data_IF_011231622138
#
_entry.id   IF_011231622138
#
_cell.length_a   1.000
_cell.length_b   1.000
_cell.length_c   1.000
_cell.angle_alpha   90.00
_cell.angle_beta   90.00
_cell.angle_gamma   90.00
#
_symmetry.space_group_name_H-M   'P 1'
#
loop_
_entity.id
_entity.type
_entity.pdbx_description
1 polymer ?
#
# COMPACT_ATOMS: atom_id res chain seq x y z
N UNK A 1 25.23 12.45 27.36
CA UNK A 1 24.06 12.81 28.39
C UNK A 1 22.74 13.53 27.12
N UNK A 2 21.59 12.72 27.10
CA UNK A 2 20.09 13.03 26.67
C UNK A 2 20.40 13.50 25.30
N UNK A 3 20.08 12.73 24.80
CA UNK A 3 18.99 12.54 22.92
C UNK A 3 17.75 13.21 23.42
N UNK A 4 17.70 14.40 23.04
CA UNK A 4 16.27 14.86 22.54
C UNK A 4 15.23 14.36 21.55
N UNK A 5 14.62 12.80 21.57
CA UNK A 5 13.71 12.36 20.60
C UNK A 5 12.99 13.50 20.07
N UNK A 6 12.28 13.89 18.98
CA UNK A 6 10.95 14.19 18.17
C UNK A 6 10.43 12.75 17.81
N UNK A 7 9.58 12.45 18.59
CA UNK A 7 8.22 11.58 18.14
C UNK A 7 7.63 12.28 17.04
N UNK A 8 7.96 11.63 16.10
CA UNK A 8 7.03 11.60 14.62
C UNK A 8 6.19 10.86 14.76
N UNK A 9 4.77 11.09 15.26
CA UNK A 9 3.95 9.75 15.06
C UNK A 9 3.52 9.71 13.77
N UNK A 10 3.82 8.48 13.40
CA UNK A 10 3.50 7.85 12.46
C UNK A 10 2.22 7.92 11.86
N UNK A 11 1.62 8.49 11.58
CA UNK A 11 0.23 8.43 10.87
C UNK A 11 0.01 7.54 9.80
N UNK A 12 -0.33 5.99 9.38
CA UNK A 12 0.08 4.90 8.72
C UNK A 12 -1.28 5.33 7.67
N UNK A 13 -2.03 6.50 7.38
CA UNK A 13 -2.47 6.56 6.23
C UNK A 13 -2.38 7.73 5.09
N UNK A 14 -0.97 8.04 5.12
CA UNK A 14 -0.38 9.00 3.59
C UNK A 14 0.98 8.23 3.39
N UNK A 15 0.66 6.81 2.59
CA UNK A 15 1.38 6.27 1.46
C UNK A 15 1.75 7.58 0.80
N UNK A 16 2.81 8.12 0.28
CA UNK A 16 3.75 8.85 -0.38
C UNK A 16 4.12 7.95 -1.20
N UNK A 17 3.68 7.56 -2.50
CA UNK A 17 4.26 6.35 -3.23
C UNK A 17 5.32 6.97 -4.15
N UNK A 18 5.49 8.19 -3.82
CA UNK A 18 6.31 9.06 -5.04
C UNK A 18 7.68 8.85 -3.85
N UNK A 19 8.97 8.21 -4.47
CA UNK A 19 10.45 7.78 -3.71
C UNK A 19 10.88 9.33 -3.70
N UNK A 20 11.44 9.44 -2.50
CA UNK A 20 11.97 11.13 -2.24
C UNK A 20 13.22 11.66 -3.25
N UNK A 21 12.90 12.67 -3.85
CA UNK A 21 14.22 12.98 -4.91
C UNK A 21 14.90 14.19 -4.08
N UNK A 22 16.19 13.59 -4.46
CA UNK A 22 17.12 14.51 -3.82
C UNK A 22 17.04 15.73 -3.67
N UNK A 23 17.08 16.82 -2.66
CA UNK A 23 17.39 18.13 -2.78
C UNK A 23 18.28 18.66 -4.28
N UNK A 24 19.26 17.93 -4.31
CA UNK A 24 20.41 18.42 -4.96
C UNK A 24 20.27 18.43 -6.18
N UNK A 25 18.83 16.95 -6.43
CA UNK A 25 19.13 16.71 -8.12
C UNK A 25 17.76 18.09 -8.61
N UNK A 26 16.73 18.62 -7.84
CA UNK A 26 15.80 19.41 -7.81
C UNK A 26 16.59 20.68 -8.47
N UNK A 27 17.84 20.99 -7.32
CA UNK A 27 18.85 22.19 -7.64
C UNK A 27 19.35 21.89 -9.23
N UNK A 28 19.76 20.61 -9.35
CA UNK A 28 20.50 20.94 -10.47
C UNK A 28 19.92 21.01 -11.75
N UNK A 29 18.84 20.69 -11.77
CA UNK A 29 17.50 20.53 -13.01
C UNK A 29 16.26 21.53 -12.89
N UNK A 30 16.12 22.64 -13.12
CA UNK A 30 15.15 23.18 -12.33
C UNK A 30 13.86 23.20 -13.53
N UNK A 31 13.75 22.47 -14.63
CA UNK A 31 12.76 22.24 -15.50
C UNK A 31 12.24 21.10 -14.79
N UNK A 32 12.88 19.76 -14.62
CA UNK A 32 12.33 18.75 -13.68
C UNK A 32 11.80 19.08 -12.05
N UNK A 33 12.40 20.30 -11.20
CA UNK A 33 11.82 20.69 -10.45
C UNK A 33 9.90 21.49 -10.41
N UNK A 34 10.04 21.90 -11.27
CA UNK A 34 8.55 22.48 -11.90
C UNK A 34 7.74 21.33 -12.39
N UNK A 35 8.44 20.17 -12.96
CA UNK A 35 7.62 18.85 -13.71
C UNK A 35 7.36 18.17 -12.55
N UNK A 36 8.30 18.08 -11.50
CA UNK A 36 7.57 17.15 -9.96
C UNK A 36 6.33 17.98 -9.26
N UNK A 37 6.87 19.48 -9.00
CA UNK A 37 6.11 20.14 -8.42
C UNK A 37 4.34 19.95 -8.84
N UNK A 38 4.51 19.72 -10.31
CA UNK A 38 2.96 20.00 -10.88
C UNK A 38 2.45 18.80 -11.28
N UNK A 39 3.20 17.43 -11.56
CA UNK A 39 3.35 15.85 -11.10
C UNK A 39 2.39 15.45 -9.94
N UNK A 40 3.45 16.10 -8.99
CA UNK A 40 2.55 15.82 -7.52
C UNK A 40 1.31 16.81 -6.81
N UNK A 41 1.59 17.48 -7.13
CA UNK A 41 0.45 18.84 -6.79
C UNK A 41 -1.10 18.58 -7.47
N UNK A 42 -0.82 18.62 -9.01
CA UNK A 42 -1.98 19.44 -9.82
C UNK A 42 -2.28 17.88 -10.11
N UNK A 43 -1.80 17.10 -10.74
CA UNK A 43 -2.55 15.81 -11.28
C UNK A 43 -2.44 14.38 -11.14
N UNK A 44 -1.46 14.18 -10.20
CA UNK A 44 -1.40 12.67 -9.43
C UNK A 44 -2.29 13.41 -7.57
N UNK A 45 -2.67 12.24 -7.06
CA UNK A 45 -2.86 11.67 -5.84
C UNK A 45 -1.39 10.99 -4.55
N UNK A 46 -1.48 11.49 -3.46
CA UNK A 46 -0.44 10.94 -3.03
C UNK A 46 -0.21 9.14 -3.42
N UNK A 47 -1.14 8.54 -3.69
CA UNK A 47 -1.25 7.07 -4.11
C UNK A 47 -0.83 7.02 -5.59
N UNK A 48 -0.18 7.77 -6.23
CA UNK A 48 -0.04 7.63 -7.59
C UNK A 48 -1.33 7.53 -8.39
N UNK A 49 -2.08 7.69 -8.25
CA UNK A 49 -3.61 8.07 -8.78
C UNK A 49 -3.82 8.86 -9.63
N UNK A 50 -3.91 9.10 -10.72
CA UNK A 50 -4.38 10.46 -11.72
C UNK A 50 -6.07 11.55 -10.89
N UNK A 51 -5.60 12.65 -10.35
CA UNK A 51 -6.54 13.28 -9.65
C UNK A 51 -7.85 13.60 -11.01
N UNK A 52 -7.99 13.82 -11.95
CA UNK A 52 -8.47 13.95 -13.25
C UNK A 52 -8.71 12.79 -14.00
N UNK A 53 -9.42 11.84 -13.59
CA UNK A 53 -10.39 10.78 -14.52
C UNK A 53 -11.75 10.83 -13.81
N UNK A 54 -12.69 11.92 -14.92
CA UNK A 54 -13.99 11.85 -15.01
C UNK A 54 -14.72 10.67 -14.85
N UNK A 55 -14.29 9.57 -15.73
CA UNK A 55 -14.62 7.78 -15.55
C UNK A 55 -14.42 7.36 -13.99
N UNK A 56 -13.35 8.07 -12.73
CA UNK A 56 -12.87 7.56 -12.24
C UNK A 56 -14.48 7.40 -10.89
N UNK A 57 -15.01 8.87 -10.85
CA UNK A 57 -16.61 8.70 -10.00
C UNK A 57 -17.67 8.02 -10.32
N UNK A 58 -17.03 7.89 -11.84
CA UNK A 58 -18.52 6.69 -12.55
C UNK A 58 -18.31 5.29 -12.42
N UNK A 59 -17.15 4.76 -11.94
CA UNK A 59 -16.66 3.85 -11.52
C UNK A 59 -16.78 3.11 -10.18
N UNK A 60 -16.39 4.38 -9.37
CA UNK A 60 -16.23 4.23 -7.69
C UNK A 60 -18.05 4.45 -7.55
N UNK A 61 -19.14 4.98 -8.26
CA UNK A 61 -20.44 4.92 -8.18
C UNK A 61 -20.87 3.66 -8.74
N UNK A 62 -20.56 2.91 -9.72
CA UNK A 62 -20.62 1.90 -9.70
C UNK A 62 -20.26 0.46 -8.90
N UNK A 63 -19.18 0.69 -8.38
CA UNK A 63 -18.63 -0.25 -7.64
C UNK A 63 -19.72 0.14 -6.09
N UNK A 64 -20.02 1.01 -5.62
CA UNK A 64 -20.60 1.36 -4.25
C UNK A 64 -21.81 0.86 -5.03
N UNK A 65 -22.85 0.97 -6.03
CA UNK A 65 -24.23 0.17 -6.48
C UNK A 65 -23.55 -1.26 -6.33
N UNK A 66 -22.52 -1.84 -7.15
CA UNK A 66 -22.31 -3.32 -6.70
C UNK A 66 -22.50 -4.24 -5.40
N UNK A 67 -21.11 -3.05 -4.45
CA UNK A 67 -21.27 -3.64 -3.64
C UNK A 67 -22.58 -3.58 -2.60
N UNK A 68 -23.95 -2.49 -2.46
CA UNK A 68 -25.13 -2.25 -1.95
C UNK A 68 -25.89 -3.98 -2.34
N UNK A 69 -25.35 -4.39 -4.01
CA UNK A 69 -26.37 -5.49 -4.31
C UNK A 69 -25.47 -7.04 -4.06
N UNK A 70 -24.18 -6.97 -4.04
CA UNK A 70 -23.67 -7.89 -3.13
C UNK A 70 -24.19 -7.98 -1.71
N UNK A 71 -24.62 -7.11 -0.82
CA UNK A 71 -24.79 -6.97 0.45
C UNK A 71 -26.20 -7.13 0.90
N UNK A 72 -27.03 -7.13 -0.61
CA UNK A 72 -28.42 -7.37 -0.81
C UNK A 72 -28.61 -9.03 -0.55
N UNK A 73 -27.81 -9.15 -1.76
CA UNK A 73 -27.83 -10.51 -2.17
C UNK A 73 -27.46 -11.47 -1.07
N UNK A 74 -26.27 -11.27 -0.19
CA UNK A 74 -25.96 -12.20 1.06
C UNK A 74 -26.84 -12.23 2.02
N UNK A 75 -27.21 -10.95 2.47
CA UNK A 75 -28.21 -11.37 3.35
C UNK A 75 -29.24 -11.69 2.99
N UNK A 76 -30.12 -11.54 1.86
CA UNK A 76 -31.14 -12.61 1.40
C UNK A 76 -31.08 -14.39 1.17
N UNK A 77 -29.45 -14.12 0.74
CA UNK A 77 -28.82 -16.16 0.91
C UNK A 77 -28.86 -16.29 2.09
N UNK A 78 -28.43 -15.62 3.45
CA UNK A 78 -28.11 -16.06 4.58
C UNK A 78 -29.89 -16.30 5.08
N UNK A 79 -30.87 -15.36 4.74
CA UNK A 79 -31.80 -15.55 5.42
C UNK A 79 -32.46 -16.80 4.10
N UNK A 80 -32.58 -16.80 3.76
CA UNK A 80 -32.63 -18.04 2.30
C UNK A 80 -32.62 -19.07 3.45
N UNK A 81 -30.89 -19.79 3.52
CA UNK A 81 -30.26 -20.44 3.71
C UNK A 81 -30.54 -20.73 5.59
N UNK A 82 -30.66 -19.86 6.34
CA UNK A 82 -31.54 -19.82 7.87
C UNK A 82 -32.62 -20.41 7.71
N UNK A 83 -33.76 -19.87 6.79
CA UNK A 83 -35.02 -20.19 6.87
C UNK A 83 -35.16 -21.44 6.06
N UNK A 84 -34.24 -22.21 5.21
CA UNK A 84 -34.13 -23.54 4.83
C UNK A 84 -33.20 -24.84 5.82
N UNK A 85 -33.01 -23.68 7.13
CA UNK A 85 -32.40 -24.43 7.85
C UNK A 85 -33.00 -24.68 9.28
N UNK A 86 -34.34 -23.78 8.83
CA UNK A 86 -35.26 -23.68 10.23
C UNK A 86 -36.73 -24.78 9.96
N UNK A 87 -36.55 -24.80 8.78
CA UNK A 87 -37.77 -25.70 8.17
C UNK A 87 -37.49 -26.96 7.63
N UNK A 88 -37.74 -28.31 8.27
CA UNK A 88 -37.38 -29.70 7.53
C UNK A 88 -38.41 -29.53 6.31
N UNK A 89 -37.64 -29.41 5.19
CA UNK A 89 -38.00 -29.85 3.91
C UNK A 89 -39.90 -30.04 3.55
N UNK A 90 -40.21 -29.16 3.07
CA UNK A 90 -41.38 -29.06 2.77
C UNK A 90 -41.58 -28.66 1.05
N UNK A 91 -41.09 -29.03 0.18
CA UNK A 91 -41.63 -28.64 -1.40
C UNK A 91 -41.36 -27.34 -2.29
N UNK A 92 -40.53 -27.41 -2.70
CA UNK A 92 -40.42 -26.23 -3.77
C UNK A 92 -41.93 -25.73 -4.43
N UNK A 93 -42.47 -24.80 -3.53
CA UNK A 93 -43.07 -23.64 -4.81
C UNK A 93 -42.56 -22.82 -5.85
N UNK A 94 -43.32 -22.10 -6.60
CA UNK A 94 -42.55 -21.67 -7.91
C UNK A 94 -42.18 -20.42 -7.16
N UNK A 95 -41.16 -19.66 -7.94
CA UNK A 95 -40.81 -18.57 -8.16
C UNK A 95 -41.77 -17.02 -8.88
N UNK A 96 -42.11 -16.51 -8.11
CA UNK A 96 -43.09 -15.36 -8.56
C UNK A 96 -41.90 -14.27 -9.40
N UNK A 97 -42.47 -14.69 -11.02
CA UNK A 97 -41.53 -13.45 -11.83
C UNK A 97 -42.22 -12.26 -11.35
N UNK A 98 -41.06 -11.67 -11.72
CA UNK A 98 -41.79 -10.28 -11.49
C UNK A 98 -42.44 -9.93 -12.87
N UNK A 99 -43.77 -8.97 -12.70
CA UNK A 99 -44.51 -8.44 -13.86
C UNK A 99 -43.72 -7.01 -14.01
N UNK A 100 -43.73 -7.15 -15.02
CA UNK A 100 -43.32 -5.62 -16.10
C UNK A 100 -44.19 -4.66 -16.60
N UNK A 101 -44.85 -4.10 -17.04
CA UNK A 101 -46.10 -3.77 -17.30
C UNK A 101 -45.63 -2.98 -18.40
N UNK A 102 -47.07 -3.37 -19.51
CA UNK A 102 -47.18 -2.80 -20.68
C UNK A 102 -48.19 -4.06 -21.86
N UNK A 103 -49.31 -2.78 -22.34
CA UNK A 103 -50.05 -3.08 -23.12
C UNK A 103 -51.42 -3.85 -23.47
N UNK A 104 -52.50 -2.90 -22.76
CA UNK A 104 -53.66 -3.30 -23.12
C UNK A 104 -54.16 -3.77 -24.47
N UNK A 105 -54.58 -5.21 -24.45
CA UNK A 105 -55.57 -5.22 -25.68
C UNK A 105 -57.23 -5.70 -25.12
N UNK A 106 -57.86 -5.01 -25.81
CA UNK A 106 -59.68 -5.52 -25.23
C UNK A 106 -60.23 -6.41 -26.35
N UNK A 107 -60.65 -7.59 -25.81
CA UNK A 107 -61.84 -8.49 -26.81
C UNK A 107 -62.72 -8.79 -25.88
N UNK A 108 -64.30 -8.16 -25.73
CA UNK A 108 -65.25 -8.83 -25.39
C UNK A 108 -65.76 -10.07 -26.23
N UNK A 109 -67.04 -10.69 -25.43
CA UNK A 109 -67.71 -11.29 -25.63
C UNK A 109 -67.34 -12.90 -25.40
N UNK A 110 -68.47 -13.70 -24.86
CA UNK A 110 -69.79 -13.64 -24.56
C UNK A 110 -69.77 -14.72 -23.33
N UNK A 111 -71.15 -14.62 -22.72
CA UNK A 111 -71.47 -15.46 -21.76
C UNK A 111 -72.03 -17.11 -21.96
N UNK A 112 -71.45 -17.87 -21.09
CA UNK A 112 -72.87 -19.13 -20.76
C UNK A 112 -72.33 -19.55 -19.72
N UNK A 113 -73.23 -18.73 -18.32
CA UNK A 113 -73.38 -19.80 -16.68
C UNK A 113 -74.07 -20.65 -17.96
N UNK A 114 -73.60 -22.76 -16.30
CA UNK A 114 -73.33 -22.05 -15.23
C UNK A 114 -73.07 -23.60 -14.77
N UNK A 115 -72.63 -23.98 -13.72
CA UNK A 115 -72.46 -23.43 -12.18
C UNK A 115 -71.13 -23.93 -11.44
N UNK A 116 -70.22 -23.50 -10.79
CA UNK A 116 -69.46 -23.54 -10.53
C UNK A 116 -70.04 -25.15 -8.62
N UNK A 117 -69.80 -26.35 -9.21
CA UNK A 117 -69.66 -27.28 -8.18
C UNK A 117 -68.23 -27.90 -8.03
N UNK A 118 -67.64 -26.93 -7.61
CA UNK A 118 -66.69 -27.11 -6.94
C UNK A 118 -66.78 -27.66 -5.68
N UNK A 119 -67.14 -28.64 -5.60
CA UNK A 119 -67.36 -29.41 -4.04
C UNK A 119 -66.68 -28.97 -3.16
N UNK A 120 -67.07 -28.36 -2.59
CA UNK A 120 -66.44 -28.31 -0.61
C UNK A 120 -65.89 -29.75 -0.39
N UNK A 121 -65.36 -29.96 -0.62
CA UNK A 121 -64.65 -31.22 0.51
C UNK A 121 -63.04 -31.18 0.21
N UNK A 122 -62.84 -30.01 1.24
CA UNK A 122 -62.06 -30.12 2.44
C UNK A 122 -63.34 -31.04 3.28
N UNK A 123 -62.95 -32.24 3.26
CA UNK A 123 -63.32 -33.19 4.39
C UNK A 123 -61.92 -32.66 5.27
N UNK A 124 -62.27 -32.54 6.51
CA UNK A 124 -61.20 -32.11 7.53
C UNK A 124 -60.93 -33.39 7.90
N UNK A 125 -59.38 -33.26 7.16
CA UNK A 125 -58.88 -34.71 7.58
C UNK A 125 -58.47 -34.71 8.68
N UNK A 126 -59.13 -36.29 9.46
CA UNK A 126 -58.85 -36.43 10.92
C UNK A 126 -57.73 -36.36 11.38
N UNK A 127 -57.34 -35.61 12.42
CA UNK A 127 -55.87 -35.42 12.94
C UNK A 127 -54.99 -36.55 13.35
N UNK A 128 -55.59 -37.49 13.31
CA UNK A 128 -55.04 -38.95 13.26
C UNK A 128 -54.00 -39.09 11.90
N UNK A 129 -54.61 -38.83 10.99
CA UNK A 129 -54.17 -38.97 9.26
C UNK A 129 -53.24 -37.69 9.09
N UNK A 130 -53.32 -37.33 9.72
CA UNK A 130 -52.47 -35.63 9.59
C UNK A 130 -50.49 -36.38 10.33
N UNK A 131 -51.14 -36.81 11.78
CA UNK A 131 -49.92 -37.87 12.69
C UNK A 131 -49.26 -38.94 11.58
N UNK A 132 -50.19 -39.76 11.45
CA UNK A 132 -49.44 -40.34 10.39
C UNK A 132 -48.83 -40.38 9.01
N UNK A 133 -49.55 -39.76 8.41
CA UNK A 133 -48.85 -38.94 7.22
C UNK A 133 -47.18 -38.44 7.62
N UNK A 134 -47.32 -37.94 8.80
CA UNK A 134 -46.35 -36.94 9.19
C UNK A 134 -44.71 -38.15 9.49
N UNK A 135 -45.22 -39.18 9.72
CA UNK A 135 -44.56 -39.91 11.07
C UNK A 135 -44.06 -41.22 9.74
N UNK A 136 -45.48 -41.32 8.45
CA UNK A 136 -44.73 -42.30 7.48
C UNK A 136 -43.44 -42.35 6.74
N UNK A 137 -43.29 -40.63 6.37
CA UNK A 137 -42.08 -40.47 5.44
C UNK A 137 -40.93 -41.19 5.41
N UNK A 138 -40.47 -40.99 7.09
CA UNK A 138 -39.28 -41.03 7.83
C UNK A 138 -38.79 -42.71 7.80
N UNK A 139 -39.88 -43.43 8.24
CA UNK A 139 -39.83 -44.50 8.22
C UNK A 139 -40.03 -45.43 6.59
N UNK A 140 -40.54 -45.17 5.41
CA UNK A 140 -40.46 -44.87 4.28
C UNK A 140 -39.54 -44.78 3.47
N UNK A 141 -38.63 -43.86 3.95
CA UNK A 141 -37.19 -43.36 3.12
C UNK A 141 -36.21 -44.36 3.01
N UNK A 142 -35.98 -45.11 1.85
CA UNK A 142 -34.95 -45.54 1.78
C UNK A 142 -33.33 -44.77 1.56
N UNK A 143 -33.60 -43.57 1.65
CA UNK A 143 -32.51 -42.48 1.63
C UNK A 143 -32.16 -42.01 2.96
N UNK A 144 -32.35 -42.88 4.29
CA UNK A 144 -31.25 -42.56 5.51
C UNK A 144 -29.85 -42.50 5.51
N UNK A 145 -29.41 -42.56 3.98
CA UNK A 145 -28.07 -42.29 3.71
C UNK A 145 -27.90 -40.77 3.63
N UNK A 146 -27.33 -40.16 4.93
CA UNK A 146 -27.50 -38.90 5.12
C UNK A 146 -25.89 -38.69 4.43
N UNK A 147 -25.28 -37.61 3.35
CA UNK A 147 -24.39 -37.36 2.59
C UNK A 147 -23.27 -36.75 3.73
N UNK A 148 -22.62 -37.95 4.78
CA UNK A 148 -21.60 -37.34 4.81
C UNK A 148 -21.11 -38.28 6.64
N UNK A 149 -22.24 -38.98 6.90
CA UNK A 149 -21.99 -40.32 8.25
C UNK A 149 -21.34 -41.09 7.58
N UNK A 150 -19.71 -41.40 8.22
CA UNK A 150 -19.10 -42.45 7.64
C UNK A 150 -19.40 -43.84 8.17
N UNK A 151 -20.68 -44.03 8.67
CA UNK A 151 -21.43 -45.96 8.81
C UNK A 151 -22.69 -45.21 8.21
N UNK A 152 -23.03 -45.68 7.30
CA UNK A 152 -24.70 -46.01 7.04
C UNK A 152 -24.70 -47.14 7.75
N UNK A 153 -25.75 -47.17 8.58
CA UNK A 153 -26.53 -47.92 9.52
C UNK A 153 -27.79 -48.11 8.63
N UNK A 154 -27.90 -48.60 6.95
CA UNK A 154 -29.45 -48.38 7.13
C UNK A 154 -30.83 -48.72 8.36
N UNK A 155 -31.48 -48.18 8.59
CA UNK A 155 -32.38 -49.04 9.56
C UNK A 155 -33.17 -50.02 8.45
N UNK A 156 -32.70 -50.93 8.44
CA UNK A 156 -33.22 -52.01 7.82
C UNK A 156 -34.16 -52.45 8.65
N UNK A 157 -35.43 -52.21 8.54
CA UNK A 157 -36.40 -52.96 9.24
C UNK A 157 -36.78 -54.25 8.52
N UNK A 158 -36.01 -55.35 9.54
CA UNK A 158 -36.45 -56.51 9.06
C UNK A 158 -37.66 -57.20 8.96
N UNK A 159 -38.33 -57.99 7.97
CA UNK A 159 -40.03 -57.80 8.07
C UNK A 159 -40.37 -58.77 9.07
N UNK A 160 -39.48 -59.05 10.45
CA UNK A 160 -39.81 -60.11 11.38
C UNK A 160 -40.55 -58.83 12.59
N UNK A 161 -40.03 -57.28 12.70
CA UNK A 161 -40.28 -56.63 13.24
C UNK A 161 -41.26 -55.60 12.77
N UNK A 162 -41.79 -55.80 11.79
CA UNK A 162 -42.80 -54.99 11.42
C UNK A 162 -44.20 -55.12 12.27
N UNK A 163 -44.71 -56.66 13.13
CA UNK A 163 -46.15 -57.02 13.70
C UNK A 163 -45.72 -56.30 15.16
N UNK A 164 -44.50 -56.04 15.29
CA UNK A 164 -44.26 -54.98 16.87
C UNK A 164 -44.49 -53.42 16.73
N UNK A 165 -44.32 -53.39 15.40
CA UNK A 165 -44.59 -51.66 14.75
C UNK A 165 -45.90 -51.57 14.75
N UNK A 166 -46.49 -51.70 14.27
CA UNK A 166 -47.94 -52.06 14.25
C UNK A 166 -49.34 -52.18 14.60
N UNK A 167 -48.58 -52.53 16.02
CA UNK A 167 -49.29 -52.65 17.21
C UNK A 167 -49.29 -51.19 18.63
N UNK A 168 -48.55 -50.58 18.04
CA UNK A 168 -48.38 -49.35 18.65
C UNK A 168 -49.21 -48.29 18.34
N UNK A 169 -50.16 -47.38 19.16
CA UNK A 169 -51.12 -46.27 18.55
C UNK A 169 -49.50 -45.05 18.14
N UNK A 170 -49.85 -44.52 16.79
CA UNK A 170 -50.53 -44.28 15.98
C UNK A 170 -50.76 -45.25 14.75
N UNK A 171 -49.68 -46.16 14.65
CA UNK A 171 -49.22 -47.02 13.48
C UNK A 171 -51.07 -48.26 13.75
N UNK A 172 -51.04 -48.35 14.56
CA UNK A 172 -52.48 -49.61 14.92
C UNK A 172 -53.69 -49.29 14.26
N UNK A 173 -53.75 -47.90 13.91
CA UNK A 173 -54.81 -47.46 13.45
C UNK A 173 -54.75 -47.23 11.87
N UNK A 174 -53.68 -47.42 11.41
CA UNK A 174 -53.08 -47.58 10.26
C UNK A 174 -53.98 -48.43 9.09
N UNK A 175 -54.51 -49.40 9.09
CA UNK A 175 -55.32 -50.44 8.62
C UNK A 175 -56.56 -49.48 8.12
N UNK A 176 -57.17 -49.20 9.20
CA UNK A 176 -58.17 -48.50 9.51
C UNK A 176 -58.75 -46.78 8.15
N UNK A 177 -57.07 -46.27 7.91
CA UNK A 177 -57.12 -45.25 7.23
C UNK A 177 -56.46 -45.66 5.85
N UNK A 178 -55.54 -46.99 5.76
CA UNK A 178 -55.52 -47.52 4.38
C UNK A 178 -56.23 -46.76 3.57
N UNK A 179 -57.82 -47.30 3.12
CA UNK A 179 -58.04 -46.90 1.88
C UNK A 179 -58.24 -45.12 1.64
N UNK A 180 -58.34 -44.42 2.74
CA UNK A 180 -58.87 -42.75 2.69
C UNK A 180 -57.01 -42.51 1.94
N UNK A 181 -55.93 -43.29 2.74
CA UNK A 181 -55.02 -42.86 2.52
C UNK A 181 -54.17 -43.26 0.84
N UNK A 182 -55.00 -44.03 0.45
CA UNK A 182 -54.56 -44.88 -0.92
C UNK A 182 -55.40 -44.25 -1.99
N UNK A 183 -56.60 -43.39 -1.55
CA UNK A 183 -57.39 -42.80 -2.33
C UNK A 183 -56.76 -41.20 -2.48
N UNK A 184 -56.22 -40.98 -1.49
CA UNK A 184 -55.30 -39.66 -1.14
C UNK A 184 -53.92 -39.57 -2.06
N UNK A 185 -53.10 -40.50 -1.90
CA UNK A 185 -51.95 -40.95 -2.73
C UNK A 185 -52.37 -41.22 -4.01
N UNK A 186 -53.18 -42.03 -4.25
CA UNK A 186 -53.19 -42.30 -6.01
C UNK A 186 -53.73 -40.96 -6.39
N UNK A 187 -54.58 -39.92 -6.12
CA UNK A 187 -55.25 -38.83 -6.32
C UNK A 187 -53.81 -37.74 -6.80
N UNK A 188 -52.66 -37.63 -5.55
CA UNK A 188 -51.60 -37.09 -5.81
C UNK A 188 -50.45 -37.35 -6.29
N UNK A 189 -50.39 -38.63 -6.25
CA UNK A 189 -49.45 -39.67 -7.58
C UNK A 189 -49.91 -39.65 -8.82
N UNK A 190 -51.10 -39.72 -9.41
CA UNK A 190 -51.79 -39.16 -10.63
C UNK A 190 -51.52 -37.31 -11.09
N UNK A 191 -51.90 -36.47 -10.03
CA UNK A 191 -51.45 -35.75 -10.19
C UNK A 191 -50.01 -34.79 -10.52
N UNK A 192 -49.10 -35.57 -9.48
CA UNK A 192 -47.81 -35.06 -9.72
C UNK A 192 -47.14 -35.50 -10.44
N UNK A 193 -47.80 -37.16 -11.35
CA UNK A 193 -46.92 -37.76 -12.30
C UNK A 193 -47.49 -36.80 -14.25
N UNK A 194 -48.87 -36.30 -13.58
CA UNK A 194 -49.63 -35.44 -14.76
C UNK A 194 -48.76 -33.83 -14.86
N UNK A 195 -48.34 -33.49 -13.39
CA UNK A 195 -46.89 -32.08 -13.90
C UNK A 195 -45.90 -32.91 -14.37
N UNK A 196 -45.49 -33.76 -13.60
CA UNK A 196 -44.01 -34.08 -14.61
C UNK A 196 -43.74 -34.57 -15.67
N UNK A 197 -44.95 -35.20 -16.13
CA UNK A 197 -44.69 -35.41 -17.98
C UNK A 197 -45.09 -34.20 -18.39
N UNK A 198 -45.80 -32.70 -18.07
CA UNK A 198 -45.89 -31.69 -18.77
C UNK A 198 -44.32 -31.33 -18.78
N UNK A 199 -43.78 -31.19 -17.46
CA UNK A 199 -42.70 -30.57 -17.38
C UNK A 199 -41.67 -31.45 -18.47
N UNK A 200 -41.62 -32.57 -18.50
CA UNK A 200 -40.81 -33.88 -19.48
C UNK A 200 -40.88 -33.61 -21.29
N UNK A 201 -42.14 -33.40 -21.91
CA UNK A 201 -42.63 -33.04 -22.58
C UNK A 201 -43.56 -31.93 -23.06
N UNK A 202 -43.20 -30.57 -22.35
CA UNK A 202 -43.71 -29.33 -22.51
C UNK A 202 -44.27 -29.24 -24.20
N UNK A 203 -44.50 -29.55 -25.35
CA UNK A 203 -44.64 -29.51 -26.49
C UNK A 203 -45.78 -30.46 -26.79
N UNK A 204 -46.46 -31.17 -26.02
CA UNK A 204 -47.18 -32.39 -25.98
C UNK A 204 -48.82 -32.11 -25.60
N UNK A 205 -49.34 -32.70 -26.37
CA UNK A 205 -50.85 -31.52 -25.80
C UNK A 205 -51.57 -32.60 -24.84
N UNK A 206 -52.27 -31.64 -23.92
CA UNK A 206 -52.77 -31.98 -22.67
C UNK A 206 -53.38 -33.78 -22.23
N UNK A 207 -54.15 -33.84 -23.62
CA UNK A 207 -54.59 -34.77 -23.85
C UNK A 207 -53.87 -36.72 -23.84
N UNK A 208 -52.90 -36.17 -24.12
CA UNK A 208 -51.92 -37.39 -24.57
C UNK A 208 -50.77 -37.74 -23.45
N UNK A 209 -50.58 -37.00 -22.41
CA UNK A 209 -49.89 -37.03 -21.65
C UNK A 209 -49.78 -38.06 -20.44
N UNK A 210 -50.93 -38.80 -20.44
CA UNK A 210 -51.47 -40.59 -19.90
C UNK A 210 -50.21 -41.46 -20.24
N UNK A 211 -49.93 -40.93 -21.85
CA UNK A 211 -48.94 -42.10 -22.60
C UNK A 211 -47.64 -41.97 -22.29
N UNK A 212 -47.21 -40.83 -21.99
CA UNK A 212 -46.12 -40.48 -21.48
C UNK A 212 -45.65 -40.64 -19.80
N UNK A 213 -46.83 -40.85 -19.05
CA UNK A 213 -46.63 -41.83 -17.34
C UNK A 213 -45.85 -42.93 -17.46
N UNK A 214 -45.72 -43.59 -18.33
CA UNK A 214 -45.16 -44.87 -17.79
C UNK A 214 -43.75 -45.29 -18.26
N UNK A 215 -43.19 -43.96 -19.01
CA UNK A 215 -41.67 -43.66 -19.98
C UNK A 215 -41.21 -42.92 -18.79
N UNK A 216 -42.14 -42.18 -17.49
CA UNK A 216 -41.40 -41.33 -17.00
C UNK A 216 -40.01 -42.33 -15.81
N UNK A 217 -40.06 -43.17 -15.46
CA UNK A 217 -39.33 -43.81 -14.74
C UNK A 217 -37.78 -43.89 -15.41
N UNK A 218 -37.81 -44.50 -16.97
CA UNK A 218 -36.78 -44.78 -17.67
C UNK A 218 -35.80 -43.47 -17.90
N UNK A 219 -37.11 -42.26 -18.50
CA UNK A 219 -36.55 -41.20 -18.42
C UNK A 219 -35.84 -40.62 -17.62
N UNK A 220 -36.68 -40.52 -16.04
CA UNK A 220 -35.65 -40.09 -14.92
C UNK A 220 -34.71 -40.36 -14.91
N UNK A 221 -34.38 -41.92 -15.17
CA UNK A 221 -32.94 -42.57 -14.80
C UNK A 221 -32.01 -42.40 -15.77
N UNK A 222 -32.05 -42.05 -17.24
CA UNK A 222 -31.57 -41.56 -18.18
C UNK A 222 -30.87 -40.39 -18.04
N UNK A 223 -32.03 -39.50 -17.89
CA UNK A 223 -31.64 -37.92 -17.27
C UNK A 223 -30.61 -37.84 -16.62
N UNK A 224 -30.93 -38.48 -15.24
CA UNK A 224 -30.11 -38.84 -14.10
C UNK A 224 -28.25 -39.20 -14.53
N UNK A 225 -28.53 -40.16 -15.35
CA UNK A 225 -27.33 -40.91 -15.89
C UNK A 225 -26.51 -39.79 -16.73
N UNK A 226 -27.02 -38.67 -17.34
CA UNK A 226 -26.64 -37.83 -17.80
C UNK A 226 -26.26 -36.99 -17.49
N UNK A 227 -26.92 -36.86 -16.43
CA UNK A 227 -26.23 -35.37 -15.82
C UNK A 227 -25.34 -35.71 -15.17
N UNK A 228 -25.13 -36.85 -14.24
CA UNK A 228 -23.79 -37.13 -13.77
C UNK A 228 -22.62 -37.01 -14.45
N UNK A 229 -23.13 -37.39 -15.99
CA UNK A 229 -21.62 -37.97 -17.05
C UNK A 229 -21.56 -36.67 -17.66
N UNK A 230 -22.55 -35.57 -17.30
CA UNK A 230 -22.26 -33.95 -17.99
C UNK A 230 -21.52 -33.49 -16.81
N UNK A 231 -21.52 -33.88 -15.62
CA UNK A 231 -21.01 -33.08 -14.76
C UNK A 231 -19.85 -33.57 -14.50
N UNK A 232 -19.53 -34.43 -14.31
CA UNK A 232 -17.54 -35.29 -14.58
C UNK A 232 -17.33 -34.94 -16.01
N UNK A 233 -17.62 -34.50 -17.10
CA UNK A 233 -17.28 -34.02 -17.86
C UNK A 233 -16.89 -32.78 -17.89
N UNK A 234 -17.91 -32.05 -17.29
CA UNK A 234 -17.84 -30.69 -16.93
C UNK A 234 -16.25 -30.11 -15.25
N UNK A 235 -16.30 -31.36 -14.77
CA UNK A 235 -14.85 -31.33 -13.91
C UNK A 235 -13.98 -31.60 -14.54
N UNK A 236 -13.95 -32.89 -15.13
CA UNK A 236 -13.03 -33.11 -16.22
C UNK A 236 -12.13 -31.82 -17.32
N UNK A 237 -12.81 -31.60 -17.86
CA UNK A 237 -12.92 -30.06 -18.52
C UNK A 237 -12.20 -28.98 -18.20
N UNK A 238 -13.01 -28.81 -16.75
CA UNK A 238 -12.18 -27.33 -15.79
C UNK A 238 -10.70 -28.22 -15.65
N UNK A 239 -10.85 -28.71 -14.88
CA UNK A 239 -9.11 -29.81 -14.45
C UNK A 239 -8.27 -29.38 -15.28
N UNK A 240 -8.59 -29.70 -17.01
CA UNK A 240 -7.98 -30.23 -18.24
C UNK A 240 -7.40 -28.55 -18.19
N UNK A 241 -8.38 -27.06 -18.12
CA UNK A 241 -8.66 -25.75 -18.23
C UNK A 241 -7.11 -25.49 -17.40
N UNK A 242 -7.80 -25.70 -16.11
CA UNK A 242 -6.80 -25.02 -15.49
C UNK A 242 -5.09 -25.79 -15.18
N UNK A 243 -4.70 -26.46 -15.66
CA UNK A 243 -3.68 -27.49 -16.25
C UNK A 243 -2.81 -26.69 -17.58
N UNK A 244 -3.61 -25.93 -18.34
CA UNK A 244 -3.38 -25.67 -19.44
C UNK A 244 -3.01 -24.09 -18.82
N UNK A 245 -3.62 -23.44 -18.05
CA UNK A 245 -3.52 -22.24 -17.60
C UNK A 245 -1.99 -22.25 -16.67
N UNK A 246 -2.09 -22.84 -15.91
CA UNK A 246 -0.68 -23.41 -14.87
C UNK A 246 0.64 -23.09 -16.01
N UNK A 247 0.49 -24.06 -17.13
CA UNK A 247 1.86 -24.11 -17.95
C UNK A 247 2.06 -23.31 -18.79
N UNK A 248 0.59 -22.57 -19.36
CA UNK A 248 1.08 -20.66 -19.84
C UNK A 248 1.40 -19.87 -18.26
N UNK A 249 1.31 -19.77 -16.99
CA UNK A 249 2.47 -19.04 -16.55
C UNK A 249 3.62 -19.37 -16.61
N UNK A 250 3.51 -21.26 -16.09
CA UNK A 250 4.94 -21.50 -16.22
C UNK A 250 5.90 -20.84 -17.53
N UNK A 251 5.02 -21.06 -18.95
CA UNK A 251 6.43 -20.26 -19.55
C UNK A 251 6.38 -19.10 -19.42
N UNK A 252 5.49 -18.06 -19.15
CA UNK A 252 5.54 -16.46 -18.79
C UNK A 252 6.76 -16.23 -18.01
N UNK A 253 6.66 -17.21 -16.87
CA UNK A 253 7.59 -17.26 -15.94
C UNK A 253 9.46 -17.44 -16.63
N UNK A 254 8.95 -18.23 -17.02
CA UNK A 254 10.55 -18.79 -17.67
C UNK A 254 10.62 -17.36 -18.66
N UNK A 255 10.22 -16.95 -19.23
CA UNK A 255 10.15 -15.45 -20.59
C UNK A 255 10.96 -14.62 -19.85
N UNK A 256 10.00 -14.14 -18.67
CA UNK A 256 10.16 -12.73 -17.62
C UNK A 256 12.14 -13.41 -17.50
N UNK A 257 12.11 -14.54 -16.96
CA UNK A 257 13.22 -14.76 -16.19
C UNK A 257 14.79 -14.29 -17.09
N UNK A 258 14.02 -15.14 -18.59
CA UNK A 258 14.75 -15.13 -19.36
C UNK A 258 15.14 -13.44 -20.20
N UNK A 259 14.12 -12.93 -20.44
CA UNK A 259 14.36 -11.24 -20.27
C UNK A 259 15.37 -10.15 -19.63
N UNK A 260 15.26 -10.64 -17.71
CA UNK A 260 15.69 -10.03 -16.91
C UNK A 260 17.03 -10.64 -17.16
N UNK A 261 17.23 -11.39 -17.37
CA UNK A 261 18.64 -11.99 -17.44
C UNK A 261 19.77 -11.18 -18.72
N UNK A 262 18.72 -11.26 -19.60
CA UNK A 262 18.96 -10.54 -20.78
C UNK A 262 19.61 -8.70 -20.50
N UNK A 263 18.72 -8.47 -19.59
CA UNK A 263 18.94 -6.71 -19.34
C UNK A 263 19.65 -6.98 -18.33
N UNK A 264 19.82 -7.78 -17.69
CA UNK A 264 20.93 -8.26 -16.39
C UNK A 264 22.43 -8.19 -17.35
N UNK A 265 22.28 -9.32 -17.83
CA UNK A 265 23.50 -9.30 -18.86
C UNK A 265 24.11 -8.07 -19.50
N UNK A 266 23.04 -7.21 -20.11
CA UNK A 266 23.41 -5.51 -20.83
C UNK A 266 24.00 -5.15 -20.22
N UNK A 267 23.45 -4.42 -18.67
CA UNK A 267 23.37 -3.43 -17.62
C UNK A 267 24.98 -3.96 -16.99
N UNK A 268 25.12 -5.24 -16.77
CA UNK A 268 26.17 -5.74 -15.68
C UNK A 268 27.61 -5.42 -16.41
N UNK A 269 27.76 -5.73 -17.92
CA UNK A 269 28.58 -4.82 -18.41
C UNK A 269 29.17 -4.18 -18.85
N UNK A 270 28.51 -3.11 -18.60
CA UNK A 270 28.63 -1.72 -19.23
C UNK A 270 28.59 -0.90 -17.61
N UNK A 271 28.12 -1.48 -16.33
CA UNK A 271 28.51 -1.48 -14.95
C UNK A 271 29.51 -1.69 -14.73
N UNK A 272 30.17 -2.94 -14.89
CA UNK A 272 31.47 -3.12 -15.07
C UNK A 272 32.66 -2.54 -15.51
N UNK A 273 32.21 -2.32 -16.82
CA UNK A 273 32.83 -1.53 -17.21
C UNK A 273 33.15 -0.08 -17.09
N UNK A 274 32.17 0.64 -16.54
CA UNK A 274 32.52 2.02 -15.98
C UNK A 274 33.00 1.84 -14.29
N UNK A 275 32.91 0.73 -13.76
CA UNK A 275 33.25 0.96 -12.85
C UNK A 275 35.09 0.37 -12.78
N UNK A 276 36.02 -0.63 -14.06
CA UNK A 276 36.96 -0.99 -14.47
C UNK A 276 37.46 0.54 -14.97
N UNK A 277 36.73 1.78 -15.36
CA UNK A 277 37.25 2.75 -16.40
C UNK A 277 37.57 3.83 -15.29
N UNK A 278 36.80 4.10 -14.65
CA UNK A 278 36.67 4.68 -13.29
C UNK A 278 38.06 4.69 -12.27
N UNK A 279 38.07 3.34 -12.14
CA UNK A 279 39.35 2.57 -11.42
C UNK A 279 40.89 2.87 -12.28
N UNK A 280 40.86 2.88 -13.27
CA UNK A 280 41.95 3.02 -14.22
C UNK A 280 42.02 4.57 -14.16
N UNK A 281 41.10 5.31 -14.54
CA UNK A 281 41.25 6.91 -14.35
C UNK A 281 41.10 7.47 -12.93
N UNK A 282 40.93 6.60 -12.14
CA UNK A 282 41.71 6.91 -10.39
C UNK A 282 42.96 6.54 -10.63
N UNK A 283 43.71 5.70 -11.07
CA UNK A 283 44.94 5.16 -10.58
C UNK A 283 45.87 6.06 -11.79
N UNK A 284 45.26 6.58 -12.85
CA UNK A 284 46.19 7.55 -13.81
C UNK A 284 46.30 8.89 -13.13
N UNK A 285 45.15 9.43 -12.59
CA UNK A 285 45.13 10.84 -11.77
C UNK A 285 46.16 10.60 -9.97
N UNK A 286 46.24 9.26 -9.43
CA UNK A 286 47.00 9.37 -8.64
C UNK A 286 48.59 8.95 -8.89
N UNK A 287 48.91 8.57 -10.53
CA UNK A 287 50.09 8.85 -11.27
C UNK A 287 50.44 10.28 -11.37
N UNK A 288 49.32 11.20 -11.77
CA UNK A 288 49.73 12.01 -12.24
C UNK A 288 49.87 13.39 -11.06
N UNK A 289 49.51 12.70 -9.82
CA UNK A 289 50.25 13.76 -8.67
C UNK A 289 51.05 13.42 -8.05
N UNK A 290 51.44 12.10 -8.03
CA UNK A 290 52.17 11.51 -8.02
C UNK A 290 53.82 12.22 -8.62
N UNK A 291 54.02 12.00 -9.97
CA UNK A 291 54.60 12.86 -11.15
C UNK A 291 54.48 14.46 -10.61
N UNK A 292 53.95 15.03 -10.25
CA UNK A 292 53.39 16.56 -10.32
C UNK A 292 54.08 16.89 -8.60
N UNK A 293 53.99 16.07 -7.41
CA UNK A 293 54.78 15.74 -6.26
C UNK A 293 56.48 16.44 -6.66
N UNK A 294 56.50 15.04 -6.99
CA UNK A 294 58.16 14.94 -7.71
C UNK A 294 58.38 15.49 -8.45
N UNK A 295 57.62 16.01 -9.45
CA UNK A 295 58.22 17.24 -10.30
C UNK A 295 58.42 18.54 -9.31
N UNK A 296 57.19 18.86 -8.10
CA UNK A 296 57.69 20.15 -7.32
C UNK A 296 58.57 20.17 -6.88
N UNK A 297 59.17 19.07 -6.23
CA UNK A 297 60.61 18.62 -5.31
C UNK A 297 61.60 18.66 -5.88
N UNK A 298 61.26 18.20 -7.35
CA UNK A 298 62.97 18.75 -7.86
C UNK A 298 62.96 19.87 -8.13
N UNK A 299 62.00 20.66 -8.67
CA UNK A 299 61.97 22.59 -8.48
C UNK A 299 62.49 23.04 -7.49
N UNK A 300 61.67 22.58 -6.27
CA UNK A 300 62.09 22.69 -5.22
C UNK A 300 63.85 22.91 -4.78
N UNK A 301 64.39 21.82 -4.83
CA UNK A 301 65.49 21.51 -4.67
C UNK A 301 66.51 22.05 -6.15
N UNK A 302 66.24 22.51 -7.37
CA UNK A 302 66.66 23.46 -7.99
C UNK A 302 66.69 25.04 -7.46
N UNK A 303 65.05 25.40 -7.40
CA UNK A 303 65.49 26.79 -5.92
C UNK A 303 66.05 26.93 -5.14
N UNK A 304 66.06 25.82 -4.53
CA UNK A 304 66.35 26.21 -3.13
C UNK A 304 67.46 25.20 -2.69
N UNK A 305 68.96 25.87 -3.35
CA UNK A 305 69.81 25.18 -3.49
C UNK A 305 70.42 25.19 -1.97
N UNK A 306 71.09 23.99 -1.28
CA UNK A 306 71.68 23.99 -0.13
C UNK A 306 72.25 25.00 0.84
N UNK A 307 72.91 25.92 -0.94
CA UNK A 307 73.78 27.05 -0.38
C UNK A 307 72.57 28.59 0.07
N UNK A 308 71.51 28.25 -0.84
CA UNK A 308 70.62 29.54 -0.94
C UNK A 308 70.02 28.92 0.61
N UNK A 309 69.54 27.90 0.84
CA UNK A 309 69.20 28.00 2.15
C UNK A 309 69.68 28.57 3.04
N UNK A 310 71.28 27.98 3.53
CA UNK A 310 72.16 28.49 4.24
C UNK A 310 72.67 29.96 4.26
N UNK A 311 72.15 30.22 3.06
CA UNK A 311 72.30 31.81 2.90
C UNK A 311 71.19 32.43 3.26
N UNK A 312 70.20 32.03 3.42
CA UNK A 312 68.78 32.80 3.47
C UNK A 312 68.81 32.45 5.20
N UNK A 313 69.14 31.59 6.21
CA UNK A 313 69.26 31.57 7.21
C UNK A 313 70.39 32.31 7.81
N UNK A 314 71.48 32.48 7.42
CA UNK A 314 72.60 33.45 7.97
C UNK A 314 72.13 34.93 7.93
N UNK A 315 71.02 35.52 6.31
CA UNK A 315 70.22 35.98 6.67
C UNK A 315 69.50 36.60 7.73
N UNK A 316 68.51 35.73 8.19
CA UNK A 316 67.15 35.49 8.98
C UNK A 316 68.09 35.96 10.49
N UNK A 317 69.51 35.10 10.35
CA UNK A 317 70.22 35.56 11.74
C UNK A 317 70.66 37.17 11.95
N UNK A 318 71.46 37.50 10.34
CA UNK A 318 71.97 38.69 10.23
C UNK A 318 70.91 40.09 10.65
N UNK A 319 69.49 39.59 9.95
CA UNK A 319 67.98 40.46 10.79
C UNK A 319 68.13 40.59 12.14
N UNK A 320 67.99 39.06 12.61
CA UNK A 320 67.72 39.41 14.05
C UNK A 320 68.75 40.20 14.85
N UNK A 321 69.73 40.08 14.29
CA UNK A 321 70.83 41.19 15.08
C UNK A 321 70.85 42.26 15.09
N UNK A 322 70.49 42.97 13.21
CA UNK A 322 70.31 44.33 13.25
C UNK A 322 69.09 44.51 13.45
N UNK A 323 68.17 43.94 13.31
CA UNK A 323 66.85 44.49 14.62
C UNK A 323 67.00 44.42 15.86
N UNK A 324 67.92 43.52 17.04
CA UNK A 324 68.34 43.96 18.39
C UNK A 324 69.27 44.92 17.94
N UNK A 325 70.44 45.22 17.39
CA UNK A 325 71.34 46.44 17.61
C UNK A 325 70.27 47.76 17.15
N UNK A 326 68.96 47.80 16.31
CA UNK A 326 68.14 49.05 16.05
C UNK A 326 67.67 49.25 17.08
N UNK A 327 67.33 48.50 17.90
CA UNK A 327 66.38 48.03 19.51
C UNK A 327 67.03 49.15 20.71
N UNK A 328 68.26 48.05 20.69
CA UNK A 328 69.47 48.94 21.22
C UNK A 328 69.66 50.26 21.11
N UNK A 329 69.80 50.57 19.79
CA UNK A 329 70.07 52.11 20.05
C UNK A 329 69.18 53.01 19.90
N UNK A 330 67.91 52.36 19.44
CA UNK A 330 66.74 52.73 20.26
C UNK A 330 66.26 53.30 21.73
N UNK A 331 67.08 52.19 22.42
CA UNK A 331 67.23 52.41 24.26
C UNK A 331 67.77 53.60 24.64
N UNK A 332 69.53 53.16 23.83
CA UNK A 332 70.13 54.20 23.97
C UNK A 332 70.01 55.71 23.68
N UNK A 333 69.60 55.87 22.64
CA UNK A 333 69.08 57.16 22.05
C UNK A 333 67.62 57.63 23.09
N UNK A 334 66.70 56.95 23.08
CA UNK A 334 65.86 57.26 24.62
C UNK A 334 66.36 57.00 25.60
N UNK A 335 67.52 56.75 26.49
CA UNK A 335 68.64 57.06 27.65
C UNK A 335 68.77 58.18 27.49
N UNK A 336 69.51 58.84 26.51
CA UNK A 336 69.99 59.75 26.20
C UNK A 336 69.40 60.97 26.10
N UNK A 337 68.45 60.83 25.43
CA UNK A 337 66.88 61.68 25.56
C UNK A 337 66.41 62.00 26.79
N UNK A 338 66.13 61.25 27.46
CA UNK A 338 65.90 61.21 29.04
C UNK A 338 66.75 62.03 29.91
N UNK A 339 68.18 62.17 29.89
CA UNK A 339 69.04 62.43 30.28
C UNK A 339 68.75 63.96 30.30
N UNK A 340 68.60 64.30 28.43
CA UNK A 340 68.13 65.69 28.44
C UNK A 340 66.80 65.96 28.92
N UNK A 341 66.07 65.16 29.74
CA UNK A 341 65.03 65.38 30.07
C UNK A 341 63.75 65.05 28.95
N UNK A 342 64.17 64.55 27.53
CA UNK A 342 62.62 64.58 26.89
C UNK A 342 62.80 63.04 26.97
N UNK A 343 61.06 62.60 27.71
CA UNK A 343 60.79 61.15 27.96
C UNK A 343 59.96 61.40 28.76
N UNK A 344 59.22 60.42 28.78
CA UNK A 344 57.69 59.90 29.46
C UNK A 344 58.10 60.12 30.93
N UNK A 345 58.93 59.89 31.40
CA UNK A 345 59.89 60.12 32.88
C UNK A 345 60.40 61.20 33.22
N UNK A 346 60.98 61.47 32.15
CA UNK A 346 62.08 62.94 32.17
C UNK A 346 61.34 64.29 32.18
N UNK A 347 59.89 64.58 32.25
CA UNK A 347 59.21 65.85 32.59
C UNK A 347 59.67 66.64 33.75
N UNK A 348 60.41 65.85 35.32
CA UNK A 348 60.79 66.66 36.24
C UNK A 348 62.27 66.94 36.16
N UNK A 349 63.05 66.28 35.49
CA UNK A 349 64.62 66.85 35.11
C UNK A 349 64.45 67.70 34.34
N UNK A 350 63.55 67.66 33.20
CA UNK A 350 63.40 68.52 32.09
C UNK A 350 62.78 69.76 32.59
N UNK A 351 62.17 69.78 33.40
CA UNK A 351 61.65 71.16 34.63
C UNK A 351 62.90 71.43 35.44
N UNK A 352 63.93 70.74 36.03
CA UNK A 352 64.04 71.32 36.88
C UNK A 352 65.88 71.90 35.71
N UNK A 353 65.95 70.98 34.48
CA UNK A 353 66.93 71.43 33.93
C UNK A 353 66.42 73.07 33.05
N UNK A 354 65.20 73.31 32.98
CA UNK A 354 64.33 74.65 32.04
C UNK A 354 64.17 75.30 33.62
N UNK A 355 64.34 75.20 34.54
CA UNK A 355 63.94 75.65 35.58
C UNK A 355 65.56 76.43 36.18
N UNK A 356 66.78 75.60 35.84
CA UNK A 356 68.16 76.17 35.92
C UNK A 356 68.53 76.92 34.37
N UNK A 357 67.96 76.50 33.31
CA UNK A 357 68.38 77.15 32.17
C UNK A 357 67.00 78.96 32.66
N UNK A 358 66.20 78.85 32.44
CA UNK A 358 65.84 80.19 32.83
C UNK A 358 65.94 80.48 34.25
N UNK A 359 66.54 80.27 35.01
CA UNK A 359 67.49 80.86 36.33
C UNK A 359 68.86 81.91 35.64
N UNK A 360 69.57 80.78 34.91
CA UNK A 360 70.91 81.38 34.23
C UNK A 360 70.35 82.71 33.25
N UNK A 361 69.15 82.03 32.20
CA UNK A 361 68.58 83.48 31.64
C UNK A 361 67.48 84.76 32.18
N UNK A 362 67.27 84.12 33.39
CA UNK A 362 66.76 85.38 34.21
C UNK A 362 68.18 86.36 34.92
N UNK A 363 69.62 85.61 35.48
CA UNK A 363 70.51 86.31 36.07
C UNK A 363 71.18 86.81 34.99
N UNK A 364 71.00 86.46 33.91
CA UNK A 364 71.72 87.12 33.08
C UNK A 364 70.93 88.41 32.35
N UNK A 365 69.73 88.40 32.28
CA UNK A 365 68.79 89.08 32.53
C UNK A 365 69.22 90.59 33.12
N UNK A 366 69.20 90.22 34.71
CA UNK A 366 69.44 90.67 35.31
C UNK A 366 70.40 91.64 35.73
N UNK A 367 71.87 91.05 34.74
CA UNK A 367 73.35 91.31 34.81
C UNK A 367 73.21 92.46 33.53
N UNK A 368 72.31 92.22 32.37
CA UNK A 368 72.34 93.25 30.85
C UNK A 368 71.37 94.00 32.07
N UNK A 369 70.56 94.27 32.52
CA UNK A 369 69.31 94.93 33.42
C UNK A 369 69.84 96.40 33.62
N UNK A 370 70.67 95.46 34.94
CA UNK A 370 72.13 96.25 35.81
C UNK A 370 72.68 96.91 34.82
N UNK A 371 73.78 96.18 33.77
CA UNK A 371 74.25 97.05 32.76
C UNK A 371 73.73 98.27 32.40
N UNK A 372 72.39 97.80 32.02
CA UNK A 372 71.84 99.12 31.31
C UNK A 372 71.18 99.78 32.57
N UNK A 373 71.37 99.90 33.26
CA UNK A 373 70.81 100.68 34.79
C UNK A 373 72.06 101.81 34.82
N UNK A 374 73.65 100.84 35.35
CA UNK A 374 74.44 101.46 35.42
C UNK A 374 74.73 102.74 34.26
N UNK A 375 74.50 102.39 33.10
CA UNK A 375 74.73 102.98 31.99
C UNK A 375 73.85 104.11 31.92
N UNK A 376 72.79 104.01 31.88
CA UNK A 376 71.45 104.93 32.44
C UNK A 376 71.80 105.84 33.11
N UNK A 377 72.03 105.15 34.19
CA UNK A 377 73.22 106.18 35.30
C UNK A 377 74.07 107.33 34.77
N UNK A 378 74.64 106.78 34.01
CA UNK A 378 76.05 107.47 33.42
C UNK A 378 75.62 108.46 32.56
N UNK A 379 74.33 108.58 32.06
CA UNK A 379 73.96 109.34 30.80
C UNK A 379 72.38 110.36 31.88
N UNK A 380 72.62 110.03 32.76
CA UNK A 380 71.50 110.95 33.52
C UNK A 380 72.13 111.94 34.56
N UNK A 381 73.22 111.93 35.12
CA UNK A 381 74.21 113.03 35.74
C UNK A 381 75.27 113.76 34.06
#
# INVERSE_FOLDING_TARGET
MLTTHQETTFDARQVKMFPPVDEAVLQSNPDFAKLYKTLTTAKLNPNGSTKQDAAQKERDAVREELHTYRLKHTKQSILVSALSSIVPEATPQPRKTIARPGSTTVSKSSKQSQPATADKQQKDLPYGLVELILLLPPILSPENTSPGATNPTPIIIQPSDLPFLFTIPPLSTLPKHIPQISSLLSSKLRTTSSQLSRIVSPSTNPSYIHRVIPSLPSLASSQSSQLASLKSQLSTSRLSGLQQTIALLALHAKILVALSKSLDAKHTIVSRYLELSAQVMSLESRLGESAATHALGSARKTVYTPQAVSALKRYSIHLRDARGRVEESIRTLEMELASYGVGVEGREQKERTMKEVARVYRDMGRQIEEVGADLDRLKGG
#
